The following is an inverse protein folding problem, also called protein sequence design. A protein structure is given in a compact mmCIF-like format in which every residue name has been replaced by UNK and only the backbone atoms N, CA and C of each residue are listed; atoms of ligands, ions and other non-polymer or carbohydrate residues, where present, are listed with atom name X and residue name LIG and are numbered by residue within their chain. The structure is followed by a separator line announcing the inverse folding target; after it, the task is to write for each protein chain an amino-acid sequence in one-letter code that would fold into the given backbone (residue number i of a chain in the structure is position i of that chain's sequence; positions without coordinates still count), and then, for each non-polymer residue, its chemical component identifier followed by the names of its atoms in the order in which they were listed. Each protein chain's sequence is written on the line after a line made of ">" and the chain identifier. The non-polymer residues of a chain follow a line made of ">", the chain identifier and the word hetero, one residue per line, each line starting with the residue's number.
data_IF_329528305549
#
_entry.id   IF_329528305549
#
_cell.length_a   1.000
_cell.length_b   1.000
_cell.length_c   1.000
_cell.angle_alpha   90.00
_cell.angle_beta   90.00
_cell.angle_gamma   90.00
#
_symmetry.space_group_name_H-M   'P 1'
#
loop_
_entity.id
_entity.type
_entity.pdbx_description
1 polymer ?
#
# COMPACT_ATOMS: atom_id res chain seq x y z
N UNK A 1 -11.33 6.80 9.39
CA UNK A 1 -10.41 5.79 9.02
C UNK A 1 -9.27 6.03 9.64
N UNK A 2 -9.12 5.20 10.53
CA UNK A 2 -7.46 5.77 11.33
C UNK A 2 -6.40 5.25 10.26
N UNK A 3 -5.49 6.14 10.27
CA UNK A 3 -4.25 5.35 9.26
C UNK A 3 -3.74 4.49 10.19
N UNK A 4 -3.13 3.57 10.20
CA UNK A 4 -2.26 2.73 11.13
C UNK A 4 -0.80 3.39 11.15
N UNK A 5 -0.32 3.64 12.19
CA UNK A 5 1.01 4.46 11.89
C UNK A 5 1.93 3.30 12.09
N UNK A 6 3.15 3.27 11.72
CA UNK A 6 4.17 2.37 11.88
C UNK A 6 5.68 2.23 12.57
N UNK A 7 6.16 2.38 12.72
CA UNK A 7 7.54 2.20 13.56
C UNK A 7 7.92 2.69 12.26
N UNK A 8 9.41 3.39 12.46
CA UNK A 8 10.43 3.04 10.89
C UNK A 8 11.01 1.97 10.73
N UNK A 9 11.27 1.03 12.26
CA UNK A 9 12.13 -0.20 12.13
C UNK A 9 10.83 -1.43 11.59
N UNK A 10 10.01 -0.98 11.04
CA UNK A 10 8.78 -2.01 10.32
C UNK A 10 8.92 -1.41 8.80
N UNK A 11 9.88 -0.20 8.16
CA UNK A 11 9.62 0.11 7.56
C UNK A 11 10.89 -0.46 6.40
N UNK A 12 10.94 -1.62 5.28
CA UNK A 12 11.93 -1.61 4.69
C UNK A 12 11.92 -0.78 3.54
N UNK A 13 11.54 -0.51 3.07
CA UNK A 13 11.94 0.65 1.99
C UNK A 13 10.37 1.72 1.65
N UNK A 14 10.69 3.19 1.25
CA UNK A 14 9.90 3.46 0.34
C UNK A 14 10.42 4.18 -0.90
N UNK A 15 9.36 4.20 -1.74
CA UNK A 15 9.77 4.85 -3.00
C UNK A 15 8.63 5.39 -3.65
N UNK A 16 8.79 6.49 -3.49
CA UNK A 16 8.53 7.28 -4.81
C UNK A 16 8.38 7.37 -5.81
N UNK A 17 7.40 7.83 -7.11
CA UNK A 17 7.52 7.52 -8.58
C UNK A 17 6.37 9.02 -8.85
N UNK A 18 7.19 10.08 -9.75
CA UNK A 18 6.00 10.52 -10.63
C UNK A 18 5.46 9.57 -11.93
N UNK A 19 4.19 9.74 -12.05
CA UNK A 19 3.78 9.15 -13.37
C UNK A 19 2.50 9.75 -13.61
N UNK A 20 1.95 8.92 -14.93
CA UNK A 20 0.70 9.89 -15.28
C UNK A 20 -0.46 9.23 -14.38
N UNK A 21 -0.64 7.76 -13.87
CA UNK A 21 -1.66 7.04 -13.68
C UNK A 21 -1.19 6.08 -13.07
N UNK A 22 -0.98 6.23 -11.47
CA UNK A 22 -1.61 7.09 -10.84
C UNK A 22 -0.39 8.52 -10.73
N UNK A 23 -0.69 9.64 -10.37
CA UNK A 23 -0.02 10.81 -10.73
C UNK A 23 1.90 10.61 -9.55
N UNK A 24 1.21 10.30 -8.12
CA UNK A 24 2.04 10.25 -7.31
C UNK A 24 2.29 8.75 -6.67
N UNK A 25 2.34 7.61 -6.99
CA UNK A 25 2.66 6.19 -6.44
C UNK A 25 3.73 6.56 -5.82
N UNK A 26 3.17 6.10 -4.22
CA UNK A 26 4.52 5.61 -2.88
C UNK A 26 4.02 3.66 -3.04
N UNK A 27 5.38 3.37 -3.09
CA UNK A 27 5.54 1.98 -2.78
C UNK A 27 5.99 1.62 -2.10
N UNK A 28 5.78 0.91 -0.79
CA UNK A 28 6.39 0.74 0.46
C UNK A 28 6.55 -0.89 0.56
N UNK A 29 7.49 -1.16 1.06
CA UNK A 29 8.00 -2.77 1.49
C UNK A 29 7.94 -2.05 3.15
N UNK A 30 7.53 -3.76 3.64
CA UNK A 30 7.62 -3.37 5.16
C UNK A 30 8.71 -4.85 5.64
N UNK A 31 8.71 -5.13 6.93
CA UNK A 31 10.22 -6.27 7.10
C UNK A 31 9.49 -7.25 7.16
N UNK A 32 8.28 -7.25 7.76
CA UNK A 32 7.40 -8.99 8.22
C UNK A 32 7.06 -9.22 6.54
N UNK A 33 7.10 -8.61 5.65
CA UNK A 33 6.27 -9.16 4.36
C UNK A 33 7.54 -8.57 2.78
N UNK A 34 8.23 -8.89 3.25
CA UNK A 34 9.56 -7.81 2.42
C UNK A 34 9.19 -8.73 0.57
N UNK A 35 8.46 -9.48 0.64
CA UNK A 35 8.22 -10.17 -0.87
C UNK A 35 7.03 -8.97 -1.08
N UNK A 36 5.74 -8.57 -0.60
CA UNK A 36 4.96 -7.50 -1.08
C UNK A 36 5.28 -6.25 -1.06
N UNK A 37 4.88 -5.65 -2.28
CA UNK A 37 4.89 -3.99 -2.32
C UNK A 37 3.61 -3.54 -2.32
N UNK A 38 3.39 -2.19 -1.36
CA UNK A 38 2.50 -2.14 -1.28
C UNK A 38 2.30 -0.56 -1.87
N UNK A 39 1.15 0.14 -2.74
CA UNK A 39 1.06 1.31 -3.66
C UNK A 39 0.16 2.23 -2.93
N UNK A 40 0.39 3.12 -2.30
CA UNK A 40 -0.65 3.95 -1.85
C UNK A 40 -0.30 5.85 -2.78
N UNK A 41 -1.50 5.97 -3.22
CA UNK A 41 -1.61 7.22 -4.25
C UNK A 41 -2.85 8.20 -3.04
N UNK A 42 -2.24 9.90 -3.54
CA UNK A 42 -2.98 10.51 -2.81
C UNK A 42 -4.14 11.16 -4.02
N UNK A 43 -5.86 10.84 -3.67
CA UNK A 43 -6.30 10.94 -4.71
C UNK A 43 -6.76 12.42 -4.87
N UNK A 44 -6.61 13.60 -3.80
CA UNK A 44 -7.07 14.77 -3.82
C UNK A 44 -6.91 15.14 -2.34
N UNK A 45 -7.64 14.22 -1.67
CA UNK A 45 -8.74 14.47 -0.24
C UNK A 45 -7.76 13.13 0.57
N UNK A 46 -7.90 12.22 0.56
CA UNK A 46 -7.13 11.50 1.24
C UNK A 46 -5.98 10.33 0.13
N UNK A 47 -4.97 9.63 1.54
CA UNK A 47 -4.10 8.35 0.89
C UNK A 47 -5.25 7.19 0.54
N UNK A 48 -5.05 6.80 -0.42
CA UNK A 48 -5.41 5.55 -0.32
C UNK A 48 -4.84 4.25 -0.86
N UNK A 49 -4.57 3.07 -0.33
CA UNK A 49 -4.14 1.46 -0.79
C UNK A 49 -4.53 1.26 -2.30
N UNK A 50 -3.97 1.56 -3.79
CA UNK A 50 -4.35 0.46 -4.75
C UNK A 50 -4.36 -0.58 -4.25
N UNK A 51 -5.35 -1.68 -5.35
CA UNK A 51 -5.19 -2.98 -5.24
C UNK A 51 -4.40 -3.22 -5.59
N UNK A 52 -3.32 -4.34 -4.23
CA UNK A 52 -2.28 -4.33 -4.35
C UNK A 52 -1.94 -5.62 -5.56
N UNK A 53 -1.05 -4.96 -6.34
CA UNK A 53 0.16 -5.96 -7.14
C UNK A 53 -0.32 -7.30 -6.97
N UNK A 54 -0.82 -8.21 -7.01
CA UNK A 54 -0.55 -9.46 -7.38
C UNK A 54 1.15 -9.95 -7.01
N UNK A 55 1.42 -10.82 -5.68
CA UNK A 55 2.43 -11.07 -5.43
C UNK A 55 3.45 -11.80 -5.94
N UNK A 56 4.59 -12.35 -6.15
CA UNK A 56 5.10 -13.21 -7.02
C UNK A 56 4.56 -14.21 -7.27
N UNK A 57 3.40 -15.35 -6.51
CA UNK A 57 2.74 -15.93 -6.33
C UNK A 57 1.20 -16.05 -7.04
N UNK A 58 1.03 -14.74 -7.47
CA UNK A 58 -0.75 -14.43 -8.27
C UNK A 58 -1.57 -14.12 -6.67
N UNK A 59 -0.81 -14.19 -6.11
CA UNK A 59 -2.23 -13.20 -4.63
C UNK A 59 -2.62 -12.76 -4.56
N UNK A 60 -3.76 -11.71 -4.23
CA UNK A 60 -3.82 -10.51 -3.83
C UNK A 60 -3.45 -10.27 -2.40
N UNK A 61 -2.63 -9.32 -2.16
CA UNK A 61 -1.79 -8.49 -0.81
C UNK A 61 -3.32 -8.25 -0.53
N UNK A 62 -3.38 -8.61 1.00
CA UNK A 62 -4.46 -8.22 2.23
C UNK A 62 -4.11 -6.95 2.02
N UNK A 63 -4.71 -5.85 2.01
CA UNK A 63 -4.97 -4.65 2.73
C UNK A 63 -4.60 -4.23 3.70
N UNK A 64 -3.47 -3.97 4.05
CA UNK A 64 -2.50 -3.98 5.30
C UNK A 64 -2.78 -2.65 6.06
N UNK A 65 -4.03 -2.12 5.74
CA UNK A 65 -4.20 -0.79 6.23
C UNK A 65 -5.91 -0.45 6.11
N UNK A 66 -6.45 -1.30 5.38
CA UNK A 66 -8.18 -1.51 5.47
C UNK A 66 -8.42 -2.67 6.77
N UNK A 67 -8.97 -2.18 7.97
CA UNK A 67 -9.42 -3.06 8.76
C UNK A 67 -10.60 -3.22 8.40
N UNK A 68 -11.17 -3.03 7.62
CA UNK A 68 -12.82 -3.35 7.05
C UNK A 68 -13.03 -4.57 5.79
N UNK A 69 -12.89 -5.70 5.99
CA UNK A 69 -13.27 -6.67 4.81
C UNK A 69 -14.69 -6.30 4.68
N UNK A 70 -15.46 -5.64 5.05
CA UNK A 70 -17.05 -5.28 4.38
C UNK A 70 -16.92 -4.26 3.40
N UNK A 71 -15.65 -3.39 3.00
CA UNK A 71 -16.06 -2.56 1.86
C UNK A 71 -15.86 -3.22 0.01
N UNK A 72 -15.78 -4.66 0.27
CA UNK A 72 -15.83 -5.54 -0.61
C UNK A 72 -17.23 -5.28 -0.97
N UNK A 73 -17.89 -5.16 -1.70
CA UNK A 73 -19.34 -5.11 -2.18
C UNK A 73 -19.76 -4.99 -3.66
#
# INVERSE_FOLDING_TARGET
>A
MESRKYADEEILSIKGKHSKTPAYPVYVKFKDEPGVTYVYTHNGDKWIQLEAARDQYGNLPKYKHDENPNLIK
#
